data_IF_471261575423
#
_entry.id   IF_471261575423
#
_cell.length_a   1.000
_cell.length_b   1.000
_cell.length_c   1.000
_cell.angle_alpha   90.00
_cell.angle_beta   90.00
_cell.angle_gamma   90.00
#
_symmetry.space_group_name_H-M   'P 1'
#
loop_
_entity.id
_entity.type
_entity.pdbx_description
1 polymer ?
#
# COMPACT_ATOMS: atom_id res chain seq x y z
N UNK A 1 -39.42 48.94 -30.35
CA UNK A 1 -37.92 49.76 -29.93
C UNK A 1 -37.50 49.45 -28.46
N UNK A 2 -36.85 48.75 -28.34
CA UNK A 2 -36.37 49.23 -26.56
C UNK A 2 -34.38 48.71 -26.95
N UNK A 3 -34.18 49.71 -26.80
CA UNK A 3 -32.55 50.24 -26.92
C UNK A 3 -32.15 49.40 -25.65
N UNK A 4 -31.48 48.60 -25.70
CA UNK A 4 -30.04 48.24 -24.77
C UNK A 4 -28.89 48.81 -24.69
N UNK A 5 -28.67 49.66 -23.37
CA UNK A 5 -27.06 50.50 -23.30
C UNK A 5 -26.51 49.45 -23.06
N UNK A 6 -25.19 49.38 -23.54
CA UNK A 6 -23.92 48.50 -23.08
C UNK A 6 -23.18 49.50 -22.11
N UNK A 7 -23.33 48.93 -20.96
CA UNK A 7 -21.96 49.71 -20.03
C UNK A 7 -20.58 49.19 -20.02
N UNK A 8 -19.89 49.82 -20.89
CA UNK A 8 -18.51 49.71 -20.73
C UNK A 8 -17.97 49.71 -19.17
N UNK A 9 -17.42 48.58 -18.72
CA UNK A 9 -16.64 48.55 -17.45
C UNK A 9 -15.32 48.45 -17.56
N UNK A 10 -14.81 49.36 -17.68
CA UNK A 10 -12.94 49.56 -17.48
C UNK A 10 -12.57 49.03 -16.37
N UNK A 11 -11.78 47.87 -16.34
CA UNK A 11 -11.10 47.41 -15.26
C UNK A 11 -9.80 48.05 -15.29
N UNK A 12 -9.35 48.90 -14.37
CA UNK A 12 -8.07 49.56 -13.66
C UNK A 12 -7.49 48.29 -13.02
N UNK A 13 -6.27 47.93 -14.03
CA UNK A 13 -5.20 47.17 -13.26
C UNK A 13 -4.07 48.09 -12.53
N UNK A 14 -4.70 47.44 -11.39
CA UNK A 14 -3.79 48.07 -10.11
C UNK A 14 -2.35 46.97 -10.08
N UNK A 15 -1.49 47.94 -10.80
CA UNK A 15 0.16 47.08 -10.43
C UNK A 15 0.35 47.48 -8.85
N UNK A 16 -0.02 45.98 -8.42
CA UNK A 16 0.47 45.67 -6.94
C UNK A 16 1.85 44.61 -6.74
N UNK A 17 2.73 45.34 -5.86
CA UNK A 17 4.47 45.15 -6.18
C UNK A 17 4.42 43.74 -6.04
N UNK A 18 6.01 43.52 -6.72
CA UNK A 18 6.51 41.83 -6.51
C UNK A 18 7.16 42.22 -4.99
N UNK A 19 6.39 41.42 -4.13
CA UNK A 19 7.30 40.78 -2.65
C UNK A 19 8.48 39.86 -3.07
N UNK A 20 9.15 40.49 -3.10
CA UNK A 20 10.44 39.50 -3.04
C UNK A 20 10.25 38.51 -2.72
N UNK A 21 9.93 37.18 -2.44
CA UNK A 21 9.91 36.06 -1.57
C UNK A 21 11.35 35.76 -1.61
N UNK A 22 12.10 35.40 -0.42
CA UNK A 22 13.03 35.08 0.02
C UNK A 22 12.97 33.81 -0.41
N UNK A 23 14.52 33.24 -0.09
CA UNK A 23 14.55 31.72 -0.50
C UNK A 23 13.47 31.23 0.64
N UNK A 24 12.68 29.95 0.35
CA UNK A 24 12.04 29.29 1.19
C UNK A 24 13.59 28.88 1.79
N UNK A 25 13.23 28.53 3.64
CA UNK A 25 14.42 27.96 4.45
C UNK A 25 14.22 26.15 4.07
N UNK A 26 15.61 25.89 3.14
CA UNK A 26 15.90 24.73 3.17
C UNK A 26 15.62 24.09 4.36
N UNK A 27 14.84 22.99 4.33
CA UNK A 27 14.61 22.09 5.32
C UNK A 27 15.95 21.44 5.81
N UNK A 28 16.74 22.26 6.62
CA UNK A 28 17.99 21.43 7.47
C UNK A 28 17.38 19.78 7.11
N UNK A 29 18.28 18.84 7.15
CA UNK A 29 18.21 17.84 7.02
C UNK A 29 18.42 17.78 8.54
N UNK A 30 17.32 16.72 8.77
CA UNK A 30 17.65 16.37 10.51
C UNK A 30 18.50 15.78 10.59
N UNK A 31 19.76 15.88 11.26
CA UNK A 31 20.77 14.49 11.36
C UNK A 31 20.34 13.33 11.93
N UNK A 32 20.41 12.29 11.41
CA UNK A 32 19.68 11.03 12.00
C UNK A 32 18.10 11.07 11.39
N UNK A 33 17.80 10.26 10.95
CA UNK A 33 16.38 9.65 10.77
C UNK A 33 15.85 9.30 12.16
N UNK A 34 14.73 9.55 12.80
CA UNK A 34 13.86 9.03 13.56
C UNK A 34 13.78 7.58 13.76
N UNK A 35 13.54 6.96 14.91
CA UNK A 35 13.73 5.38 14.83
C UNK A 35 12.19 4.83 14.65
N UNK A 36 12.42 3.64 14.37
CA UNK A 36 10.95 3.50 14.21
C UNK A 36 10.39 1.88 15.08
N UNK A 37 10.06 2.25 16.18
CA UNK A 37 9.42 1.33 17.08
C UNK A 37 8.66 0.52 16.97
N UNK A 38 8.55 -0.83 17.72
CA UNK A 38 8.19 -2.47 17.17
C UNK A 38 7.31 -2.54 18.93
N UNK A 39 5.72 -2.93 18.65
CA UNK A 39 5.81 -3.80 20.11
C UNK A 39 4.11 -4.50 19.11
N UNK A 40 4.53 -6.08 19.84
CA UNK A 40 3.97 -6.94 20.08
C UNK A 40 3.03 -7.12 20.53
N UNK A 41 1.35 -6.40 21.03
CA UNK A 41 0.49 -6.14 22.26
C UNK A 41 -0.15 -7.63 22.65
N UNK A 42 -0.03 -8.35 23.36
CA UNK A 42 -0.74 -9.49 23.43
C UNK A 42 -2.27 -9.09 23.60
N UNK A 43 -3.15 -10.27 22.93
CA UNK A 43 -4.54 -10.09 22.73
C UNK A 43 -5.11 -10.46 24.71
N UNK A 44 -6.35 -9.71 24.76
CA UNK A 44 -6.82 -10.81 25.65
C UNK A 44 -7.83 -12.21 25.02
N UNK A 45 -8.17 -11.74 23.95
CA UNK A 45 -9.34 -13.20 23.62
C UNK A 45 -8.47 -14.13 23.37
N UNK A 46 -8.79 -15.25 23.76
CA UNK A 46 -7.58 -16.15 23.63
C UNK A 46 -7.70 -16.99 21.97
N UNK A 47 -8.62 -16.68 21.22
CA UNK A 47 -8.27 -17.02 19.91
C UNK A 47 -7.61 -16.40 18.97
N UNK A 48 -7.26 -15.29 19.51
CA UNK A 48 -5.99 -14.65 19.26
C UNK A 48 -4.77 -14.74 19.29
N UNK A 49 -4.61 -15.10 19.99
CA UNK A 49 -3.15 -16.05 20.99
C UNK A 49 -2.71 -16.50 19.67
N UNK A 50 -2.70 -17.72 19.01
CA UNK A 50 -2.22 -18.14 17.70
C UNK A 50 -1.84 -17.24 17.12
N UNK A 51 -2.26 -16.22 16.49
CA UNK A 51 -2.00 -14.92 15.73
C UNK A 51 -0.44 -14.16 16.15
N UNK A 52 -0.91 -13.91 17.38
CA UNK A 52 0.10 -12.90 18.28
C UNK A 52 1.23 -13.48 17.95
N UNK A 53 1.37 -15.46 18.94
CA UNK A 53 2.72 -16.03 19.17
C UNK A 53 3.54 -16.41 17.58
N UNK A 54 2.06 -16.99 16.50
CA UNK A 54 3.16 -16.43 15.42
C UNK A 54 3.76 -15.97 14.65
N UNK A 55 3.31 -14.08 14.78
CA UNK A 55 4.24 -13.13 14.55
C UNK A 55 4.89 -12.60 14.67
N UNK A 56 5.16 -12.74 16.29
CA UNK A 56 6.36 -12.29 17.08
C UNK A 56 7.37 -13.65 17.05
N UNK A 57 6.94 -15.18 16.67
CA UNK A 57 8.40 -16.46 16.40
C UNK A 57 8.70 -15.85 15.57
N UNK A 58 8.00 -15.04 14.58
CA UNK A 58 8.53 -14.82 13.07
C UNK A 58 9.44 -13.81 12.88
N UNK A 59 9.10 -12.97 14.24
CA UNK A 59 9.53 -11.33 13.87
C UNK A 59 9.13 -10.47 12.84
N UNK A 60 7.96 -10.41 12.63
CA UNK A 60 7.10 -9.82 11.48
C UNK A 60 7.71 -8.44 11.46
N UNK A 61 7.21 -7.87 12.93
CA UNK A 61 7.34 -6.12 12.95
C UNK A 61 9.17 -6.21 12.81
N UNK A 62 9.77 -6.83 13.26
CA UNK A 62 11.71 -7.14 12.93
C UNK A 62 11.83 -6.96 11.52
N UNK A 63 11.44 -7.88 10.88
CA UNK A 63 11.32 -7.60 9.70
C UNK A 63 11.06 -6.59 8.86
N UNK A 64 9.75 -5.73 9.05
CA UNK A 64 8.98 -5.06 8.89
C UNK A 64 9.63 -3.52 8.59
N UNK A 65 9.94 -3.62 10.31
CA UNK A 65 11.27 -2.28 10.95
C UNK A 65 12.23 -2.04 9.96
N UNK A 66 13.53 -3.33 9.56
CA UNK A 66 14.18 -3.48 8.71
C UNK A 66 13.79 -3.33 7.24
N UNK A 67 12.88 -3.67 6.85
CA UNK A 67 12.20 -3.18 5.34
C UNK A 67 12.65 -1.51 5.09
N UNK A 68 11.82 -0.71 5.90
CA UNK A 68 11.26 0.53 6.22
C UNK A 68 12.62 1.54 6.78
N UNK A 69 13.85 1.01 7.28
CA UNK A 69 14.96 1.36 7.54
C UNK A 69 15.29 2.64 6.66
N UNK A 70 15.48 2.35 5.68
CA UNK A 70 15.80 3.32 4.29
C UNK A 70 15.20 4.43 4.62
N UNK A 71 13.76 4.52 5.63
CA UNK A 71 12.75 5.96 5.18
C UNK A 71 13.81 6.96 6.65
N UNK A 72 14.18 8.24 5.86
CA UNK A 72 14.22 9.15 6.60
C UNK A 72 12.62 10.35 7.55
N UNK A 73 12.79 9.23 8.47
CA UNK A 73 11.76 9.23 8.79
C UNK A 73 11.74 10.82 9.87
N UNK A 74 10.80 11.97 9.83
CA UNK A 74 11.39 12.75 10.25
C UNK A 74 10.60 13.15 11.67
N UNK A 75 9.61 12.14 13.03
CA UNK A 75 9.29 11.74 13.74
C UNK A 75 9.43 10.37 14.02
N UNK A 76 9.78 9.55 14.99
CA UNK A 76 9.60 8.30 15.43
C UNK A 76 8.15 7.63 14.79
N UNK A 77 8.31 6.53 13.87
CA UNK A 77 7.29 5.59 13.83
C UNK A 77 6.99 4.74 14.60
N UNK A 78 6.09 4.77 14.98
CA UNK A 78 5.03 3.26 15.96
C UNK A 78 4.79 1.94 15.06
N UNK A 79 5.07 0.93 15.23
CA UNK A 79 4.16 -0.26 14.26
C UNK A 79 4.20 -0.98 15.93
N UNK A 80 2.67 -1.56 15.74
CA UNK A 80 2.33 -2.09 16.45
C UNK A 80 1.32 -3.28 16.17
N UNK A 81 1.40 -4.53 16.40
CA UNK A 81 0.71 -5.76 16.03
C UNK A 81 -0.37 -5.74 17.79
N UNK A 82 -1.54 -5.74 17.46
CA UNK A 82 -2.55 -5.84 18.63
C UNK A 82 -3.86 -6.49 18.21
N UNK A 83 -5.01 -6.63 19.30
CA UNK A 83 -5.95 -6.54 19.33
C UNK A 83 -6.76 -5.44 19.14
N UNK A 84 -7.52 -5.28 17.95
CA UNK A 84 -8.67 -3.70 18.00
C UNK A 84 -9.85 -3.87 18.09
N UNK A 85 -10.79 -4.97 18.17
CA UNK A 85 -12.26 -5.71 18.25
C UNK A 85 -12.46 -5.31 17.31
N UNK A 86 -12.05 -5.17 15.78
CA UNK A 86 -12.18 -5.03 14.46
C UNK A 86 -11.00 -5.79 13.60
N UNK A 87 -12.15 -5.79 12.28
CA UNK A 87 -11.22 -6.94 11.29
C UNK A 87 -10.86 -5.29 10.52
N UNK A 88 -9.85 -5.10 10.59
CA UNK A 88 -8.81 -3.75 9.91
C UNK A 88 -7.28 -3.64 10.37
N UNK A 89 -6.12 -2.59 9.25
CA UNK A 89 -5.29 -2.40 9.76
C UNK A 89 -5.38 -0.60 9.71
N UNK A 90 -4.71 0.00 10.29
CA UNK A 90 -4.89 1.88 10.45
C UNK A 90 -3.38 2.57 10.37
N UNK A 91 -3.56 3.65 9.85
CA UNK A 91 -2.83 4.97 10.08
C UNK A 91 -3.43 5.33 10.99
N UNK A 92 -3.13 5.08 12.50
CA UNK A 92 -3.60 5.70 13.73
C UNK A 92 -3.10 7.38 14.18
N UNK A 93 -2.57 7.69 12.65
CA UNK A 93 -1.83 9.06 12.90
C UNK A 93 -0.60 9.30 13.58
N UNK A 94 0.35 10.07 13.89
CA UNK A 94 1.53 10.40 14.59
C UNK A 94 1.93 10.02 15.92
N UNK A 95 0.83 10.04 16.40
CA UNK A 95 0.51 9.45 18.34
C UNK A 95 0.84 8.12 18.37
N UNK A 96 -0.22 7.34 17.78
CA UNK A 96 -0.18 6.46 17.54
C UNK A 96 0.44 5.42 16.57
N UNK A 97 0.47 5.88 15.30
CA UNK A 97 1.36 5.18 14.28
C UNK A 97 0.69 4.14 13.69
N UNK A 98 1.05 2.68 13.48
CA UNK A 98 0.79 1.78 12.48
C UNK A 98 0.20 0.70 13.28
N UNK A 99 -1.23 0.49 13.30
CA UNK A 99 -1.83 -0.28 13.71
C UNK A 99 -2.05 -1.64 13.21
N UNK A 100 -1.26 -2.99 13.30
CA UNK A 100 -2.01 -3.98 12.48
C UNK A 100 -2.67 -4.82 13.35
N UNK A 101 -4.02 -4.95 13.25
CA UNK A 101 -5.09 -6.00 13.72
C UNK A 101 -4.88 -7.61 13.74
N UNK A 102 -5.07 -8.13 15.16
CA UNK A 102 -4.92 -9.91 14.99
C UNK A 102 -5.97 -10.07 14.15
N UNK A 103 -7.40 -9.34 14.25
CA UNK A 103 -8.06 -9.85 13.84
C UNK A 103 -8.48 -10.26 12.27
N UNK A 104 -7.27 -8.56 11.62
CA UNK A 104 -7.41 -8.87 10.39
C UNK A 104 -6.94 -9.99 9.53
N UNK A 105 -5.14 -10.19 10.26
CA UNK A 105 -4.63 -11.30 10.32
C UNK A 105 -5.39 -12.72 10.08
N UNK A 106 -6.32 -12.74 10.75
CA UNK A 106 -6.77 -13.80 11.27
C UNK A 106 -7.81 -14.25 10.42
N UNK A 107 -8.41 -13.38 10.05
CA UNK A 107 -9.46 -13.22 8.46
C UNK A 107 -9.14 -13.43 7.56
N UNK A 108 -7.54 -12.82 6.81
CA UNK A 108 -7.08 -13.21 5.67
C UNK A 108 -6.77 -14.80 5.98
N UNK A 109 -6.50 -14.84 6.94
CA UNK A 109 -5.92 -16.87 6.91
C UNK A 109 -7.51 -17.58 7.10
N UNK A 110 -8.28 -17.33 7.26
CA UNK A 110 -9.42 -17.73 6.33
C UNK A 110 -9.58 -17.65 5.32
N UNK A 111 -9.62 -16.24 5.02
CA UNK A 111 -10.06 -16.21 2.93
C UNK A 111 -9.24 -16.70 2.09
N UNK A 112 -7.62 -17.15 2.37
CA UNK A 112 -6.97 -18.24 1.97
C UNK A 112 -7.60 -19.08 1.05
N UNK A 113 -7.22 -20.09 -0.15
CA UNK A 113 -7.85 -20.93 -0.06
C UNK A 113 -7.10 -22.33 0.56
N UNK A 114 -7.88 -22.95 0.82
CA UNK A 114 -7.83 -24.67 1.54
C UNK A 114 -6.78 -25.22 0.97
N UNK A 115 -6.48 -24.73 -0.48
CA UNK A 115 -5.61 -25.67 -1.77
C UNK A 115 -4.79 -24.98 -2.46
N UNK A 116 -4.15 -25.46 -3.45
CA UNK A 116 -3.43 -24.14 -4.23
C UNK A 116 -4.82 -24.55 -5.26
N UNK A 117 -5.14 -22.95 -5.92
CA UNK A 117 -6.24 -23.54 -6.72
C UNK A 117 -5.89 -23.43 -8.29
N UNK A 118 -6.39 -23.63 -9.06
CA UNK A 118 -6.29 -24.09 -10.42
C UNK A 118 -5.09 -23.56 -11.10
N UNK A 119 -5.30 -21.45 -10.69
CA UNK A 119 -4.96 -21.23 -11.58
C UNK A 119 -3.22 -20.60 -10.86
N UNK A 120 -3.13 -21.48 -9.58
CA UNK A 120 -1.82 -21.58 -9.26
C UNK A 120 -1.09 -20.87 -7.71
N UNK A 121 -2.79 -20.21 -7.13
CA UNK A 121 -2.51 -19.42 -6.12
C UNK A 121 -2.31 -20.47 -4.79
N UNK A 122 -1.44 -20.33 -4.34
CA UNK A 122 -1.36 -21.02 -2.88
C UNK A 122 -1.86 -20.11 -1.64
N UNK A 123 -2.15 -21.22 -0.80
CA UNK A 123 -2.57 -20.43 0.60
C UNK A 123 -1.60 -19.48 1.52
N UNK A 124 -0.42 -19.80 1.47
CA UNK A 124 0.33 -19.03 1.41
C UNK A 124 1.03 -17.58 0.87
N UNK A 125 0.86 -17.92 -0.86
CA UNK A 125 0.93 -16.50 -1.29
C UNK A 125 -0.92 -15.47 -0.82
N UNK A 126 -1.68 -16.19 -0.77
CA UNK A 126 -2.96 -15.44 -0.57
C UNK A 126 -2.93 -14.82 0.74
N UNK A 127 -2.19 -15.37 1.78
CA UNK A 127 -1.90 -14.77 3.03
C UNK A 127 -0.95 -13.84 3.10
N UNK A 128 0.34 -14.35 1.89
CA UNK A 128 1.40 -12.84 2.58
C UNK A 128 1.36 -11.89 1.92
N UNK A 129 0.26 -12.38 0.09
CA UNK A 129 0.32 -11.20 -0.40
C UNK A 129 -0.70 -10.20 0.43
N UNK A 130 -1.76 -10.76 0.87
CA UNK A 130 -3.10 -9.51 1.35
C UNK A 130 -1.91 -8.89 3.04
N UNK A 131 -1.48 -9.73 3.37
CA UNK A 131 -0.84 -8.77 4.87
C UNK A 131 0.62 -8.03 4.66
N UNK A 132 0.99 -7.76 3.43
CA UNK A 132 1.84 -7.30 2.60
C UNK A 132 1.49 -5.93 2.15
N UNK A 133 0.43 -6.33 1.37
CA UNK A 133 -0.19 -5.13 0.95
C UNK A 133 -0.66 -4.04 1.94
N UNK A 134 -1.63 -4.97 2.85
CA UNK A 134 -2.48 -4.21 3.54
C UNK A 134 -1.18 -3.40 4.14
N UNK A 135 -0.45 -3.69 4.97
CA UNK A 135 0.69 -3.20 5.89
C UNK A 135 1.47 -2.09 4.95
N UNK A 136 1.23 -2.08 3.83
CA UNK A 136 2.60 -1.19 2.46
C UNK A 136 1.04 -0.28 1.99
N UNK A 137 0.11 -0.01 2.28
CA UNK A 137 -0.99 0.17 2.23
C UNK A 137 -1.32 1.71 3.34
N UNK A 138 -0.96 1.09 4.43
CA UNK A 138 -0.88 1.97 5.84
C UNK A 138 0.26 2.71 5.84
N UNK A 139 1.04 1.87 5.73
CA UNK A 139 2.94 2.81 5.09
C UNK A 139 2.39 3.90 4.44
N UNK A 140 1.56 3.45 3.22
CA UNK A 140 1.25 5.22 2.41
C UNK A 140 0.42 6.05 2.98
N UNK A 141 -0.25 6.00 3.97
CA UNK A 141 -0.91 6.72 4.77
C UNK A 141 0.15 7.26 5.56
N UNK A 142 0.71 6.73 5.92
CA UNK A 142 1.78 7.23 7.05
C UNK A 142 3.02 8.16 6.30
N UNK A 143 3.59 7.80 5.24
CA UNK A 143 4.23 8.79 4.10
C UNK A 143 3.81 9.80 3.57
N UNK A 144 2.33 9.71 3.36
CA UNK A 144 1.48 10.84 2.97
C UNK A 144 1.51 11.62 3.85
N UNK A 145 1.56 11.15 5.49
CA UNK A 145 1.32 12.38 6.17
C UNK A 145 2.52 12.62 7.24
N UNK A 146 3.12 11.97 7.10
CA UNK A 146 4.62 12.14 7.71
C UNK A 146 5.61 13.25 6.76
N UNK A 147 5.82 13.11 5.24
CA UNK A 147 6.28 13.62 4.54
C UNK A 147 5.17 14.85 4.03
N UNK A 148 4.53 15.02 3.90
CA UNK A 148 3.50 15.77 3.93
C UNK A 148 3.32 16.13 2.72
N UNK A 149 2.87 14.52 1.65
CA UNK A 149 3.22 14.60 0.47
C UNK A 149 1.72 14.80 -0.31
N UNK A 150 1.84 16.20 -1.10
CA UNK A 150 0.80 16.45 -2.01
C UNK A 150 0.45 14.81 -2.70
N UNK A 151 -1.21 14.95 -2.73
CA UNK A 151 -2.01 13.96 -3.18
C UNK A 151 -3.72 14.62 -4.32
N UNK A 152 -3.53 14.42 -5.47
CA UNK A 152 -4.64 14.34 -6.36
C UNK A 152 -5.17 13.75 -6.22
N UNK A 153 -7.07 13.46 -5.75
CA UNK A 153 -8.04 12.62 -5.80
C UNK A 153 -7.79 12.35 -4.28
N UNK A 154 -8.22 10.77 -4.14
CA UNK A 154 -8.27 10.09 -2.92
C UNK A 154 -7.23 9.40 -2.42
N UNK A 155 -7.03 9.67 -1.10
CA UNK A 155 -6.26 9.01 -0.40
C UNK A 155 -5.72 7.51 -0.47
N UNK A 156 -7.16 6.91 -0.54
CA UNK A 156 -6.85 5.59 -0.40
C UNK A 156 -6.40 4.65 -1.77
N UNK A 157 -6.77 5.03 -2.91
CA UNK A 157 -6.36 5.02 -4.24
C UNK A 157 -4.64 5.31 -4.19
N UNK A 158 -4.00 6.27 -3.97
CA UNK A 158 -2.62 6.49 -4.14
C UNK A 158 -1.96 5.54 -2.59
N UNK A 159 -2.44 5.01 -1.76
CA UNK A 159 -1.64 4.03 -0.88
C UNK A 159 -2.02 3.01 -0.90
N UNK A 160 -2.97 2.34 -1.96
CA UNK A 160 -3.26 0.83 -3.16
C UNK A 160 -2.10 0.97 -4.10
N UNK A 161 -1.64 2.51 -4.56
CA UNK A 161 -0.44 2.31 -5.90
C UNK A 161 0.68 2.16 -5.10
N UNK A 162 0.82 3.16 -3.77
CA UNK A 162 1.92 2.82 -3.63
C UNK A 162 2.71 1.21 -3.11
N UNK A 163 1.58 0.93 -2.69
CA UNK A 163 1.90 -0.33 -1.97
C UNK A 163 1.72 -2.02 -3.09
N UNK A 164 1.49 -1.78 -4.27
CA UNK A 164 1.23 -2.17 -5.05
C UNK A 164 2.88 -1.97 -6.07
N UNK A 165 3.02 -0.85 -6.05
CA UNK A 165 4.79 -0.21 -7.03
C UNK A 165 5.58 -0.71 -5.64
N UNK A 166 5.63 -0.79 -4.58
CA UNK A 166 7.02 -1.62 -3.35
C UNK A 166 6.43 -2.93 -3.63
N UNK A 167 5.34 -3.52 -3.93
CA UNK A 167 5.42 -5.14 -3.82
C UNK A 167 6.35 -5.45 -5.13
N UNK A 168 6.25 -4.96 -6.21
CA UNK A 168 6.69 -5.16 -7.75
C UNK A 168 8.71 -4.80 -7.55
N UNK A 169 8.54 -4.39 -6.20
CA UNK A 169 10.67 -3.91 -6.23
C UNK A 169 11.11 -5.34 -5.91
N UNK A 170 10.19 -6.12 -5.32
CA UNK A 170 10.51 -7.43 -4.29
C UNK A 170 11.73 -8.56 -5.46
N UNK A 171 11.35 -8.06 -6.61
CA UNK A 171 11.75 -9.14 -7.33
C UNK A 171 10.82 -9.72 -8.30
N UNK A 172 11.10 -10.64 -9.46
CA UNK A 172 9.98 -11.26 -10.49
C UNK A 172 8.95 -12.20 -9.49
N UNK A 173 9.81 -12.98 -8.85
CA UNK A 173 9.04 -14.30 -8.07
C UNK A 173 8.16 -13.26 -6.51
N UNK A 174 8.86 -12.64 -6.30
CA UNK A 174 7.73 -12.24 -4.78
C UNK A 174 7.33 -11.27 -5.35
N UNK A 175 7.12 -10.36 -6.55
CA UNK A 175 6.59 -9.33 -7.12
C UNK A 175 5.09 -10.16 -7.60
N UNK A 176 5.61 -11.64 -8.43
CA UNK A 176 4.41 -12.41 -8.42
C UNK A 176 3.38 -12.75 -7.59
N UNK A 177 3.92 -13.73 -7.03
CA UNK A 177 3.58 -14.45 -5.57
C UNK A 177 2.63 -13.64 -4.83
N UNK A 178 3.69 -12.45 -4.12
CA UNK A 178 2.40 -11.19 -3.34
C UNK A 178 1.39 -10.66 -4.23
N UNK A 179 1.43 -10.03 -5.54
CA UNK A 179 0.51 -9.26 -6.33
C UNK A 179 -0.85 -10.33 -6.56
N UNK A 180 -0.47 -11.77 -7.15
CA UNK A 180 -1.49 -12.61 -7.31
C UNK A 180 -1.95 -13.18 -5.83
N UNK A 181 -1.31 -13.21 -4.68
CA UNK A 181 -2.23 -13.39 -3.47
C UNK A 181 -3.43 -11.88 -3.08
N UNK A 182 -2.96 -11.18 -3.18
CA UNK A 182 -3.41 -9.66 -3.04
C UNK A 182 -4.78 -9.81 -4.23
N UNK A 183 -4.40 -9.86 -5.64
CA UNK A 183 -5.65 -10.08 -6.52
C UNK A 183 -6.59 -10.89 -5.71
N UNK A 184 -6.20 -12.75 -5.40
CA UNK A 184 -6.91 -13.40 -5.15
C UNK A 184 -7.92 -12.92 -3.83
N UNK A 185 -7.43 -12.34 -3.08
CA UNK A 185 -7.60 -11.76 -1.47
C UNK A 185 -8.61 -10.81 -2.38
N UNK A 186 -8.54 -9.80 -2.96
CA UNK A 186 -9.98 -8.97 -3.85
C UNK A 186 -11.16 -9.27 -4.61
N UNK A 187 -10.12 -10.63 -4.95
CA UNK A 187 -11.47 -11.38 -6.07
C UNK A 187 -12.42 -12.19 -4.90
N UNK A 188 -11.93 -12.76 -3.84
CA UNK A 188 -13.04 -13.13 -2.72
C UNK A 188 -14.03 -12.29 -2.14
N UNK A 189 -13.03 -10.99 -1.55
CA UNK A 189 -13.79 -9.85 -1.75
C UNK A 189 -14.89 -9.59 -1.82
N UNK A 190 -14.95 -9.27 -3.31
CA UNK A 190 -15.76 -8.82 -4.34
C UNK A 190 -16.73 -9.81 -4.17
N UNK A 191 -17.07 -10.99 -4.13
CA UNK A 191 -17.63 -12.02 -4.35
C UNK A 191 -18.67 -11.88 -2.91
N UNK A 192 -18.27 -10.89 -1.64
CA UNK A 192 -19.06 -11.04 -0.53
C UNK A 192 -19.27 -9.56 -0.63
N UNK A 193 -19.23 -8.49 -1.04
CA UNK A 193 -19.64 -7.35 -1.48
C UNK A 193 -20.90 -7.23 -2.28
N UNK A 194 -21.72 -6.84 -1.87
CA UNK A 194 -22.78 -6.70 -2.63
C UNK A 194 -22.84 -5.26 -3.40
N UNK A 195 -23.07 -5.07 -4.72
CA UNK A 195 -23.25 -3.84 -5.32
C UNK A 195 -24.23 -2.98 -4.54
N UNK A 196 -24.14 -2.34 -4.04
CA UNK A 196 -24.43 -1.21 -3.28
C UNK A 196 -23.94 0.38 -3.36
N UNK A 197 -25.27 0.99 -3.55
CA UNK A 197 -25.00 2.80 -3.72
C UNK A 197 -23.84 3.11 -2.62
N UNK A 198 -24.33 2.10 -1.23
CA UNK A 198 -23.14 2.68 -0.10
C UNK A 198 -21.52 2.32 -0.24
N UNK A 199 -21.09 1.09 -0.81
CA UNK A 199 -19.97 0.49 -1.36
C UNK A 199 -19.68 1.46 -2.81
N UNK A 200 -20.16 1.98 -3.49
CA UNK A 200 -20.06 3.74 -3.78
C UNK A 200 -19.20 5.15 -3.48
N UNK A 201 -20.32 5.02 -2.60
CA UNK A 201 -19.97 6.53 -2.09
C UNK A 201 -18.87 5.95 -0.62
N UNK A 202 -18.14 4.80 -0.59
CA UNK A 202 -16.64 4.04 0.45
C UNK A 202 -15.57 5.35 -0.13
N UNK A 203 -14.73 5.70 0.58
CA UNK A 203 -13.30 6.62 0.36
C UNK A 203 -12.59 5.52 -0.14
N UNK A 204 -12.67 3.77 -0.31
CA UNK A 204 -11.73 3.14 -1.19
C UNK A 204 -12.99 2.54 -2.12
N UNK A 205 -12.27 2.56 -3.42
CA UNK A 205 -12.26 1.68 -4.68
C UNK A 205 -13.41 0.28 -4.08
N UNK A 206 -13.98 -0.24 -5.25
CA UNK A 206 -14.71 -1.54 -5.11
C UNK A 206 -13.81 -2.74 -4.91
N UNK A 207 -14.00 -3.50 -4.09
CA UNK A 207 -12.46 -5.02 -4.35
C UNK A 207 -12.60 -5.26 -5.93
N UNK A 208 -13.27 -5.28 -6.85
CA UNK A 208 -12.87 -5.67 -7.79
C UNK A 208 -12.19 -4.23 -8.97
N UNK A 209 -12.36 -3.29 -8.64
CA UNK A 209 -11.72 -1.95 -8.83
C UNK A 209 -9.93 -2.31 -8.65
N UNK A 210 -10.04 -2.42 -7.29
CA UNK A 210 -8.48 -2.52 -6.85
C UNK A 210 -7.90 -4.09 -7.07
N UNK A 211 -8.92 -4.65 -7.47
CA UNK A 211 -8.33 -6.38 -7.93
C UNK A 211 -7.98 -6.13 -9.29
N UNK A 212 -8.20 -5.11 -10.49
CA UNK A 212 -7.70 -4.98 -11.74
C UNK A 212 -6.71 -4.09 -11.34
N UNK A 213 -7.04 -3.08 -10.24
CA UNK A 213 -5.60 -2.13 -10.57
C UNK A 213 -4.37 -2.59 -10.03
N UNK A 214 -4.69 -3.45 -9.08
CA UNK A 214 -3.00 -4.26 -8.91
C UNK A 214 -2.65 -5.30 -10.29
N UNK A 215 -3.63 -5.96 -10.89
CA UNK A 215 -2.92 -6.49 -12.00
C UNK A 215 -2.75 -5.96 -12.79
N UNK A 216 -3.18 -4.61 -13.05
CA UNK A 216 -2.39 -3.71 -14.21
C UNK A 216 -1.46 -2.53 -14.06
N UNK A 217 -1.15 -2.49 -12.87
CA UNK A 217 0.06 -2.13 -12.10
C UNK A 217 1.52 -2.78 -12.16
N UNK A 218 0.83 -4.11 -11.92
CA UNK A 218 1.77 -5.00 -12.38
C UNK A 218 2.09 -5.73 -13.58
N UNK A 219 0.91 -5.87 -14.36
CA UNK A 219 1.56 -5.96 -16.09
C UNK A 219 2.08 -4.97 -16.68
N UNK A 220 1.82 -3.54 -15.99
CA UNK A 220 2.12 -2.24 -16.50
C UNK A 220 4.28 -2.43 -16.43
N UNK A 221 4.07 -3.05 -14.83
CA UNK A 221 5.83 -2.46 -14.83
C UNK A 221 6.26 -4.15 -15.10
N UNK A 222 5.90 -5.27 -15.46
CA UNK A 222 6.73 -6.49 -15.88
C UNK A 222 5.50 -7.42 -16.40
N UNK A 223 5.26 -6.77 -18.28
CA UNK A 223 4.24 -7.49 -19.06
C UNK A 223 5.03 -8.75 -19.08
N UNK A 224 6.09 -9.12 -18.67
CA UNK A 224 6.62 -10.99 -19.42
C UNK A 224 6.22 -12.04 -18.05
N UNK A 225 6.29 -11.29 -17.06
CA UNK A 225 6.34 -11.67 -16.03
C UNK A 225 4.46 -12.33 -15.57
N UNK A 226 3.38 -11.46 -15.99
CA UNK A 226 2.03 -11.09 -15.61
C UNK A 226 1.16 -11.44 -17.09
N UNK A 227 1.90 -11.77 -18.35
CA UNK A 227 1.04 -11.90 -19.49
C UNK A 227 0.00 -12.93 -19.18
N UNK A 228 0.50 -14.16 -18.31
CA UNK A 228 -0.47 -15.57 -18.42
C UNK A 228 -2.30 -14.44 -17.72
N UNK A 229 -2.29 -13.76 -16.97
CA UNK A 229 -3.44 -12.90 -16.78
C UNK A 229 -4.17 -12.45 -17.64
N UNK A 230 -3.67 -11.56 -18.83
CA UNK A 230 -3.93 -11.27 -20.18
C UNK A 230 -4.49 -12.72 -20.76
N UNK A 231 -3.64 -13.54 -21.00
CA UNK A 231 -3.71 -14.53 -21.73
C UNK A 231 -5.25 -15.44 -21.31
N UNK A 232 -5.36 -15.65 -19.89
CA UNK A 232 -6.52 -16.35 -19.83
C UNK A 232 -7.75 -14.98 -19.37
N UNK A 233 -7.38 -13.97 -19.84
CA UNK A 233 -8.41 -12.98 -19.88
C UNK A 233 -8.95 -12.58 -18.44
N UNK A 234 -8.28 -12.95 -17.28
CA UNK A 234 -8.35 -12.42 -15.61
C UNK A 234 -8.10 -11.10 -15.91
N UNK A 235 -6.74 -10.42 -16.66
CA UNK A 235 -6.83 -8.94 -17.24
C UNK A 235 -6.81 -8.84 -18.53
N UNK A 236 -8.81 -7.88 -18.61
CA UNK A 236 -8.66 -7.57 -20.07
C UNK A 236 -7.62 -7.07 -21.14
N UNK A 237 -7.78 -7.70 -22.13
CA UNK A 237 -6.69 -6.73 -23.35
C UNK A 237 -7.02 -5.43 -23.70
N UNK A 238 -8.11 -4.70 -23.63
CA UNK A 238 -8.85 -3.65 -23.43
C UNK A 238 -7.73 -2.68 -22.26
N UNK A 239 -7.85 -3.13 -21.41
CA UNK A 239 -7.77 -3.14 -19.84
C UNK A 239 -5.88 -3.05 -19.80
N UNK A 240 -5.42 -3.78 -20.08
CA UNK A 240 -3.64 -4.28 -20.37
C UNK A 240 -2.98 -3.11 -21.08
N UNK A 241 -3.38 -2.52 -22.32
CA UNK A 241 -3.07 -1.66 -23.49
C UNK A 241 -2.91 -0.54 -22.64
N UNK A 242 -3.14 -0.05 -21.42
CA UNK A 242 -2.79 1.65 -20.81
C UNK A 242 -2.39 0.78 -19.49
N UNK A 243 -2.09 -0.17 -19.17
CA UNK A 243 -1.12 -0.44 -17.71
C UNK A 243 -0.11 0.29 -17.56
N UNK A 244 1.14 0.08 -18.96
CA UNK A 244 2.05 0.28 -18.67
C UNK A 244 2.41 2.30 -18.77
N UNK A 245 1.64 2.98 -19.33
CA UNK A 245 1.31 4.53 -18.97
C UNK A 245 1.01 4.58 -17.55
N UNK A 246 0.26 3.79 -17.07
CA UNK A 246 -0.44 4.01 -15.58
C UNK A 246 0.77 3.57 -14.58
N UNK A 247 1.18 2.71 -14.53
CA UNK A 247 2.87 2.05 -14.18
C UNK A 247 3.62 3.33 -14.20
N UNK A 248 4.04 3.71 -15.24
CA UNK A 248 5.32 4.83 -15.50
C UNK A 248 4.82 6.43 -14.87
N UNK A 249 3.27 6.57 -14.52
CA UNK A 249 3.00 7.50 -14.22
C UNK A 249 3.02 7.66 -12.32
N UNK A 250 2.85 6.14 -11.74
CA UNK A 250 3.00 6.11 -10.45
C UNK A 250 4.21 6.07 -10.10
N UNK A 251 5.27 5.50 -10.74
CA UNK A 251 7.09 5.65 -11.14
C UNK A 251 7.27 6.85 -10.88
N UNK A 252 6.51 7.73 -11.46
CA UNK A 252 7.06 9.14 -11.40
C UNK A 252 6.88 9.78 -10.51
N UNK A 253 5.63 9.70 -10.08
CA UNK A 253 5.57 10.41 -8.62
C UNK A 253 6.31 9.76 -7.54
N UNK A 254 6.35 8.39 -7.30
CA UNK A 254 6.98 8.24 -6.32
C UNK A 254 8.42 8.08 -5.97
N UNK A 255 8.64 8.61 -7.47
CA UNK A 255 10.33 8.83 -7.55
C UNK A 255 10.94 10.65 -7.17
N UNK A 256 9.64 11.48 -7.29
CA UNK A 256 9.34 12.48 -6.93
C UNK A 256 9.11 13.11 -5.74
N UNK A 257 8.61 12.47 -5.16
CA UNK A 257 7.47 12.85 -3.79
C UNK A 257 8.05 12.00 -2.57
N UNK A 258 8.49 10.52 -2.90
CA UNK A 258 8.66 9.47 -1.79
C UNK A 258 10.37 9.24 -1.86
N UNK A 259 11.36 9.10 -2.77
CA UNK A 259 12.10 8.74 -3.18
C UNK A 259 13.42 9.74 -2.61
N UNK A 260 13.22 11.02 -2.82
CA UNK A 260 13.94 12.14 -1.76
C UNK A 260 14.20 11.88 -0.58
N UNK A 261 12.96 11.11 -0.24
CA UNK A 261 13.10 10.92 1.92
C UNK A 261 13.46 9.24 1.92
N UNK A 262 14.15 8.21 0.85
CA UNK A 262 14.86 7.20 1.45
C UNK A 262 16.28 7.28 1.10
N UNK A 263 17.05 6.59 1.93
CA UNK A 263 18.27 6.61 1.80
C UNK A 263 18.90 5.29 0.91
N UNK A 264 19.39 6.11 -0.13
CA UNK A 264 19.83 4.67 -1.13
C UNK A 264 20.54 3.61 -0.38
N UNK A 265 21.61 4.18 -0.13
CA UNK A 265 22.89 2.91 0.51
C UNK A 265 22.08 2.15 1.65
N UNK A 266 21.28 2.43 2.22
CA UNK A 266 20.93 1.39 3.10
C UNK A 266 19.32 0.71 2.52
N UNK A 267 18.80 1.35 1.12
CA UNK A 267 18.05 0.40 0.68
C UNK A 267 18.33 -0.53 -0.22
N UNK A 268 19.91 -0.32 -0.65
CA UNK A 268 20.62 -1.15 -1.47
C UNK A 268 20.94 -2.64 -0.26
N UNK A 269 21.10 -2.76 1.11
CA UNK A 269 21.13 -3.21 1.97
C UNK A 269 20.06 -3.94 2.15
N UNK A 270 18.99 -3.43 2.35
CA UNK A 270 17.84 -3.96 2.03
C UNK A 270 17.21 -4.82 1.17
N UNK A 271 17.53 -4.64 -0.12
CA UNK A 271 17.26 -5.20 -1.08
C UNK A 271 18.16 -6.24 -1.10
N UNK A 272 19.59 -6.32 -0.94
CA UNK A 272 19.98 -7.45 -0.79
C UNK A 272 19.58 -8.45 0.59
N UNK A 273 19.00 -8.01 1.37
CA UNK A 273 18.47 -9.24 2.30
C UNK A 273 17.65 -9.98 2.33
N UNK A 274 16.86 -9.90 0.63
CA UNK A 274 16.16 -10.89 0.30
C UNK A 274 14.76 -11.22 1.10
N UNK A 275 14.32 -10.31 1.79
CA UNK A 275 13.38 -10.26 2.50
C UNK A 275 12.33 -10.73 2.14
N UNK A 276 11.51 -11.58 2.31
CA UNK A 276 10.19 -12.21 2.10
C UNK A 276 10.43 -13.33 0.96
N UNK A 277 11.83 -14.13 1.01
CA UNK A 277 11.60 -15.38 1.06
C UNK A 277 10.30 -16.27 1.08
N UNK A 278 9.69 -16.17 0.32
CA UNK A 278 8.59 -17.40 -0.05
C UNK A 278 8.64 -18.79 0.49
N UNK A 279 9.84 -19.29 0.98
CA UNK A 279 10.02 -20.60 1.80
C UNK A 279 10.34 -20.61 3.65
N UNK A 280 10.10 -19.13 3.61
CA UNK A 280 10.68 -18.60 5.13
C UNK A 280 9.11 -18.59 6.16
N UNK A 281 8.02 -18.79 5.09
CA UNK A 281 6.67 -19.10 5.74
C UNK A 281 6.28 -17.94 6.40
N UNK A 282 5.91 -16.68 6.51
CA UNK A 282 5.46 -15.52 7.13
C UNK A 282 4.38 -15.96 8.04
N UNK A 283 3.52 -16.92 6.51
CA UNK A 283 2.40 -17.53 7.82
C UNK A 283 2.25 -19.26 7.24
N UNK A 284 2.77 -20.54 7.91
CA UNK A 284 2.58 -21.49 7.95
C UNK A 284 1.34 -21.48 9.57
N UNK A 285 0.20 -21.78 8.75
CA UNK A 285 -0.60 -22.50 9.79
C UNK A 285 -0.11 -24.05 9.24
N UNK A 286 0.38 -24.54 10.92
CA UNK A 286 -0.06 -26.25 11.16
C UNK A 286 -1.03 -26.34 11.38
N UNK A 287 -2.23 -26.82 9.82
CA UNK A 287 -3.27 -27.59 10.17
C UNK A 287 -3.17 -28.61 10.86
N UNK A 288 -4.06 -28.80 11.91
CA UNK A 288 -3.73 -30.17 12.02
C UNK A 288 -4.70 -31.09 11.23
N UNK A 289 -4.26 -32.29 10.80
CA UNK A 289 -4.98 -32.98 9.79
C UNK A 289 -5.81 -33.75 10.54
#
# INVERSE_FOLDING_TARGET
MISHRVRNVTLALAATGVLAQGPLPSAQAAEGSAPIMIEYVPPAQRYLQPVYERLKQRKVLEQLRDFLSPLRLPLTLRIRTLQCDDTNAYWAGRAEGLKLCYEYVDWVERLAPAETTPEGFTPQDAIAGEFVEVTLHEMGHAVFDLFNVPIFGREEDAADQIAGFIMLQFGQDVALRTISGTAYAYQQQAKESSWSRTGFADEHETDEQRFYNYLCLAYGAQPATFQRFVDSNVLPAKRAANCGREYRQIQRSFMKTIMPHVDQEQMKKVQAMQMLRPDDGIIKRDYPQ
#
